data_IF_286382304258
#
_entry.id   IF_286382304258
#
_cell.length_a   1.000
_cell.length_b   1.000
_cell.length_c   1.000
_cell.angle_alpha   90.00
_cell.angle_beta   90.00
_cell.angle_gamma   90.00
#
_symmetry.space_group_name_H-M   'P 1'
#
loop_
_entity.id
_entity.type
_entity.pdbx_description
1 polymer ?
#
# COMPACT_ATOMS: atom_id res chain seq x y z
N UNK A 1 52.03 5.35 19.71
CA UNK A 1 51.17 5.65 20.78
C UNK A 1 49.97 6.83 20.44
N UNK A 2 49.07 6.89 20.10
CA UNK A 2 48.13 7.70 19.79
C UNK A 2 46.89 7.35 19.71
N UNK A 3 46.03 8.20 20.58
CA UNK A 3 44.71 7.45 21.43
C UNK A 3 43.71 7.01 19.95
N UNK A 4 43.24 6.49 20.15
CA UNK A 4 41.81 6.12 19.59
C UNK A 4 40.88 6.43 20.82
N UNK A 5 40.34 7.68 20.09
CA UNK A 5 38.73 8.09 21.07
C UNK A 5 37.82 7.32 20.49
N UNK A 6 37.34 7.03 21.40
CA UNK A 6 36.58 5.87 21.54
C UNK A 6 34.90 6.87 21.88
N UNK A 7 34.82 7.23 20.39
CA UNK A 7 33.73 8.17 20.93
C UNK A 7 32.55 7.11 21.09
N UNK A 8 31.95 7.32 22.65
CA UNK A 8 30.41 6.53 22.58
C UNK A 8 29.60 7.45 21.45
N UNK A 9 29.07 6.27 21.13
CA UNK A 9 28.04 6.40 20.07
C UNK A 9 26.83 6.64 20.92
N UNK A 10 26.05 8.11 20.78
CA UNK A 10 25.48 8.42 21.49
C UNK A 10 23.83 7.62 20.70
N UNK A 11 23.34 7.04 21.76
CA UNK A 11 22.34 6.11 21.66
C UNK A 11 21.38 7.00 20.67
N UNK A 12 20.94 6.86 19.33
CA UNK A 12 19.96 7.62 18.40
C UNK A 12 18.31 7.47 18.98
N UNK A 13 18.20 8.70 18.68
CA UNK A 13 16.43 8.63 19.65
C UNK A 13 15.95 9.71 18.16
N UNK A 14 14.84 9.06 18.07
CA UNK A 14 14.15 9.54 16.63
C UNK A 14 12.87 10.71 17.46
N UNK A 15 11.94 11.33 15.90
CA UNK A 15 11.06 12.15 16.67
C UNK A 15 10.41 11.42 15.70
N UNK A 16 8.91 11.52 15.44
CA UNK A 16 8.06 11.50 14.94
C UNK A 16 6.76 12.31 14.76
N UNK A 17 5.73 12.05 14.50
CA UNK A 17 4.25 12.46 14.29
C UNK A 17 3.63 12.18 15.87
N UNK A 18 3.02 12.93 16.51
CA UNK A 18 2.36 12.54 17.67
C UNK A 18 0.91 12.61 17.30
N UNK A 19 0.27 11.26 17.62
CA UNK A 19 -1.43 10.78 17.59
C UNK A 19 -1.72 10.37 18.46
N UNK A 20 -3.08 9.66 18.53
CA UNK A 20 -4.28 9.20 19.81
C UNK A 20 -3.20 8.22 20.06
N UNK A 21 -2.79 7.10 19.20
CA UNK A 21 -2.28 6.08 19.66
C UNK A 21 -0.23 5.73 19.90
N UNK A 22 0.29 7.01 19.67
CA UNK A 22 1.14 6.72 19.82
C UNK A 22 1.99 8.28 18.71
N UNK A 23 3.84 7.64 19.21
CA UNK A 23 4.07 8.95 18.23
C UNK A 23 4.86 7.80 16.42
N UNK A 24 4.22 8.28 15.63
CA UNK A 24 4.28 7.30 14.19
C UNK A 24 5.88 7.93 13.56
N UNK A 25 6.58 7.19 12.64
CA UNK A 25 6.98 7.95 11.86
C UNK A 25 6.47 7.67 10.32
N UNK A 26 5.70 7.94 10.18
CA UNK A 26 4.47 8.81 8.95
C UNK A 26 3.21 9.10 9.51
N UNK A 27 2.69 10.39 8.88
CA UNK A 27 1.33 11.14 9.42
C UNK A 27 0.74 10.86 8.09
N UNK A 28 -0.51 9.97 8.16
CA UNK A 28 -1.17 9.59 7.44
C UNK A 28 -2.69 10.35 7.35
N UNK A 29 -3.37 11.04 6.54
CA UNK A 29 -5.01 11.13 6.54
C UNK A 29 -5.75 10.42 5.59
N UNK A 30 -6.31 9.76 5.33
CA UNK A 30 -6.84 8.46 5.33
C UNK A 30 -8.23 9.13 4.62
N UNK A 31 -8.24 8.57 3.31
CA UNK A 31 -9.83 8.88 2.77
C UNK A 31 -9.85 7.64 2.14
N UNK A 32 -11.40 7.13 2.47
CA UNK A 32 -11.82 5.41 2.22
C UNK A 32 -13.55 5.81 1.76
N UNK A 33 -14.02 5.10 0.54
CA UNK A 33 -14.88 5.41 0.40
C UNK A 33 -15.92 4.04 1.24
N UNK A 34 -17.23 4.28 1.84
CA UNK A 34 -17.70 3.48 2.72
C UNK A 34 -17.88 2.28 1.55
N UNK A 35 -18.54 2.27 0.33
CA UNK A 35 -18.76 1.49 -0.20
C UNK A 35 -18.50 1.78 -1.77
N UNK A 36 -18.35 0.65 -2.51
CA UNK A 36 -17.84 0.69 -3.96
C UNK A 36 -18.55 1.63 -4.97
N UNK A 37 -19.76 2.37 -4.70
CA UNK A 37 -20.27 3.59 -4.93
C UNK A 37 -19.75 4.99 -5.17
N UNK A 38 -19.02 4.90 -3.89
CA UNK A 38 -18.28 5.89 -3.58
C UNK A 38 -16.74 6.23 -4.30
N UNK A 39 -16.36 5.09 -4.53
CA UNK A 39 -15.05 5.26 -5.34
C UNK A 39 -14.53 6.06 -6.06
N UNK A 40 -15.19 6.26 -7.37
CA UNK A 40 -14.99 7.15 -8.22
C UNK A 40 -14.98 8.87 -7.31
N UNK A 41 -15.95 9.23 -6.60
CA UNK A 41 -15.88 10.39 -6.05
C UNK A 41 -14.56 10.72 -4.97
N UNK A 42 -14.76 9.25 -4.19
CA UNK A 42 -13.92 9.79 -2.93
C UNK A 42 -11.83 9.61 -3.40
N UNK A 43 -11.94 9.07 -4.77
CA UNK A 43 -10.53 9.18 -5.59
C UNK A 43 -10.29 10.17 -6.31
N UNK A 44 -11.02 11.28 -6.31
CA UNK A 44 -11.15 12.54 -6.91
C UNK A 44 -10.72 13.74 -5.80
N UNK A 45 -11.43 12.91 -4.63
CA UNK A 45 -11.01 13.99 -3.46
C UNK A 45 -9.46 13.53 -2.54
N UNK A 46 -9.43 12.21 -3.14
CA UNK A 46 -8.21 12.31 -2.20
C UNK A 46 -7.06 12.98 -3.06
N UNK A 47 -7.14 12.92 -4.36
CA UNK A 47 -6.11 13.79 -4.76
C UNK A 47 -6.13 15.52 -4.98
N UNK A 48 -7.14 15.77 -4.72
CA UNK A 48 -7.69 17.36 -4.95
C UNK A 48 -7.13 17.47 -3.25
N UNK A 49 -7.42 16.76 -2.40
CA UNK A 49 -6.96 17.21 -0.93
C UNK A 49 -5.88 16.76 -0.41
N UNK A 50 -4.99 15.74 -1.21
CA UNK A 50 -3.83 15.47 -1.01
C UNK A 50 -4.21 14.37 0.53
N UNK A 51 -4.85 12.86 0.27
CA UNK A 51 -5.04 12.25 1.29
C UNK A 51 -4.63 11.21 0.67
N UNK A 52 -4.29 10.19 1.69
CA UNK A 52 -4.05 8.54 1.20
C UNK A 52 -5.34 7.90 1.26
N UNK A 53 -5.46 7.65 -0.12
CA UNK A 53 -7.16 6.57 -0.88
C UNK A 53 -6.46 5.50 -0.44
N UNK A 54 -7.65 4.56 0.38
CA UNK A 54 -7.79 3.65 0.87
C UNK A 54 -9.13 3.22 -0.26
N UNK A 55 -8.79 2.08 -1.06
CA UNK A 55 -9.59 1.90 -1.62
C UNK A 55 -10.47 0.55 -1.20
N UNK A 56 -12.29 0.97 -1.54
CA UNK A 56 -13.10 -0.57 -1.20
C UNK A 56 -13.78 -0.63 -2.21
N UNK A 57 -14.25 -1.94 -2.97
CA UNK A 57 -14.85 -2.38 -3.65
C UNK A 57 -16.10 -2.99 -2.97
N UNK A 58 -16.28 -3.13 -1.85
CA UNK A 58 -17.18 -3.81 -1.31
C UNK A 58 -18.81 -3.04 -1.43
N UNK A 59 -19.51 -3.69 -1.96
CA UNK A 59 -20.90 -3.63 -2.67
C UNK A 59 -21.69 -3.49 -1.44
N UNK A 60 -22.49 -2.04 -1.47
CA UNK A 60 -23.30 -1.70 -0.19
C UNK A 60 -24.67 -2.35 0.00
N UNK A 61 -24.52 -3.74 -0.70
CA UNK A 61 -25.64 -4.90 -0.51
C UNK A 61 -24.63 -6.16 0.74
N UNK A 62 -23.23 -6.14 0.51
CA UNK A 62 -22.60 -6.79 0.77
C UNK A 62 -22.09 -6.58 2.69
N UNK A 63 -23.50 -6.82 3.25
CA UNK A 63 -23.46 -6.24 4.85
C UNK A 63 -22.58 -7.10 5.44
N UNK A 64 -21.84 -8.26 5.06
CA UNK A 64 -20.65 -9.09 5.75
C UNK A 64 -19.24 -8.44 5.44
N UNK A 65 -19.13 -7.98 4.38
CA UNK A 65 -17.49 -7.57 3.51
C UNK A 65 -17.66 -6.13 4.55
N UNK A 66 -19.30 -5.28 4.44
CA UNK A 66 -19.07 -4.05 5.10
C UNK A 66 -19.02 -3.89 6.80
N UNK A 67 -19.54 -4.82 7.40
CA UNK A 67 -19.13 -5.09 8.75
C UNK A 67 -17.78 -5.29 8.79
N UNK A 68 -17.17 -6.07 8.00
CA UNK A 68 -15.36 -6.28 8.42
C UNK A 68 -15.01 -5.16 7.92
N UNK A 69 -14.95 -4.22 7.01
CA UNK A 69 -14.60 -3.12 6.91
C UNK A 69 -14.98 -2.08 8.21
N UNK A 70 -15.80 -1.88 8.27
CA UNK A 70 -16.46 -0.71 9.15
C UNK A 70 -16.18 -1.19 10.81
N UNK A 71 -16.39 -3.46 11.54
CA UNK A 71 -16.06 -3.41 12.62
C UNK A 71 -14.84 -3.55 13.03
N UNK A 72 -13.73 -4.16 12.07
CA UNK A 72 -12.38 -5.04 11.96
C UNK A 72 -11.69 -4.04 11.57
N UNK A 73 -11.41 -3.70 10.40
CA UNK A 73 -10.33 -2.76 9.69
C UNK A 73 -10.51 -1.40 10.07
N UNK A 74 -11.36 -0.35 10.14
CA UNK A 74 -11.35 0.91 10.29
C UNK A 74 -10.80 1.49 12.33
N UNK A 75 -11.10 0.57 12.75
CA UNK A 75 -10.82 0.63 14.18
C UNK A 75 -9.57 0.36 14.47
N UNK A 76 -8.97 -0.81 13.60
CA UNK A 76 -7.53 -1.05 13.72
C UNK A 76 -7.08 -0.12 13.09
N UNK A 77 -7.12 0.35 11.68
CA UNK A 77 -6.46 1.16 11.32
C UNK A 77 -6.37 2.79 11.62
N UNK A 78 -7.65 3.43 12.87
CA UNK A 78 -7.38 3.98 13.93
C UNK A 78 -6.27 3.91 14.96
N UNK A 79 -6.44 2.68 15.61
CA UNK A 79 -5.28 2.66 16.32
C UNK A 79 -3.90 3.04 15.95
N UNK A 80 -3.68 2.79 14.64
CA UNK A 80 -2.50 2.94 14.24
C UNK A 80 -1.47 4.15 14.16
N UNK A 81 -0.23 3.69 14.71
CA UNK A 81 0.54 4.95 14.94
C UNK A 81 0.67 5.87 14.10
N UNK A 82 0.73 5.48 12.65
CA UNK A 82 0.41 6.54 11.76
C UNK A 82 -0.58 7.30 11.45
N UNK A 83 -1.98 6.55 11.53
CA UNK A 83 -2.97 7.08 11.36
C UNK A 83 -3.03 8.74 12.28
N UNK A 84 -3.35 9.73 11.07
CA UNK A 84 -3.53 10.98 11.72
C UNK A 84 -4.81 11.54 11.54
N UNK A 85 -5.76 10.98 10.84
CA UNK A 85 -7.15 11.04 10.47
C UNK A 85 -7.75 10.43 9.61
N UNK A 86 -9.39 9.68 9.62
CA UNK A 86 -9.74 8.84 8.44
C UNK A 86 -11.15 9.93 8.14
N UNK A 87 -11.16 9.74 6.65
CA UNK A 87 -12.70 10.34 6.33
C UNK A 87 -13.35 9.47 4.98
N UNK A 88 -14.37 9.25 6.02
CA UNK A 88 -15.18 8.86 5.02
C UNK A 88 -16.30 8.91 4.36
N UNK A 89 -16.06 8.61 3.02
CA UNK A 89 -17.22 9.07 1.98
C UNK A 89 -18.20 7.71 1.89
N UNK A 90 -19.29 8.33 1.96
CA UNK A 90 -20.66 7.04 1.49
C UNK A 90 -21.41 7.72 0.15
N UNK A 91 -22.39 6.83 -0.51
CA UNK A 91 -23.07 7.34 -1.44
C UNK A 91 -24.72 7.78 -0.48
N UNK A 92 -24.71 6.95 0.71
CA UNK A 92 -25.99 6.84 1.18
C UNK A 92 -27.12 5.79 0.34
N UNK A 93 -26.88 4.56 0.18
CA UNK A 93 -27.35 3.32 -0.22
C UNK A 93 -26.61 2.06 0.99
N UNK A 94 -25.51 2.31 1.24
CA UNK A 94 -25.06 1.92 2.54
C UNK A 94 -26.40 1.23 3.68
N UNK A 95 -26.20 0.10 3.86
CA UNK A 95 -26.77 -0.26 5.02
C UNK A 95 -26.11 0.12 6.58
N UNK A 96 -25.06 0.90 6.30
CA UNK A 96 -24.13 1.04 7.70
C UNK A 96 -24.17 2.55 7.29
N UNK A 97 -24.60 3.01 8.89
CA UNK A 97 -24.03 4.83 8.57
C UNK A 97 -22.86 5.10 8.75
N UNK A 98 -22.58 5.83 7.66
CA UNK A 98 -21.43 6.49 7.97
C UNK A 98 -20.90 7.36 9.15
N UNK A 99 -22.10 8.09 9.41
CA UNK A 99 -22.13 8.55 10.75
C UNK A 99 -21.71 7.72 11.92
N UNK A 100 -22.67 6.92 12.17
CA UNK A 100 -22.25 5.99 13.42
C UNK A 100 -21.02 5.54 13.49
N UNK A 101 -20.01 5.15 11.88
CA UNK A 101 -18.64 4.66 11.82
C UNK A 101 -17.90 5.74 12.60
N UNK A 102 -18.68 7.13 11.96
CA UNK A 102 -17.13 8.01 12.04
C UNK A 102 -17.33 8.18 13.43
N UNK A 103 -18.31 8.19 14.75
CA UNK A 103 -18.60 8.44 15.62
C UNK A 103 -17.90 7.65 16.67
N UNK A 104 -18.12 6.31 16.23
CA UNK A 104 -17.09 5.00 16.46
C UNK A 104 -15.27 5.03 16.81
N UNK A 105 -15.40 5.66 15.52
CA UNK A 105 -13.96 5.99 15.35
C UNK A 105 -13.18 7.10 16.51
N UNK A 106 -14.37 8.19 16.30
CA UNK A 106 -13.96 9.45 16.66
C UNK A 106 -13.43 9.02 18.47
N UNK A 107 -14.48 7.96 18.97
CA UNK A 107 -14.67 7.37 20.51
C UNK A 107 -13.24 6.76 20.90
N UNK A 108 -12.62 6.21 19.55
CA UNK A 108 -11.32 5.62 19.97
C UNK A 108 -10.56 6.76 20.00
N UNK A 109 -10.58 8.03 19.44
CA UNK A 109 -9.44 9.00 20.02
C UNK A 109 -9.02 9.72 18.69
N UNK A 110 -9.12 8.96 17.27
CA UNK A 110 -8.92 9.38 16.05
C UNK A 110 -10.06 10.15 15.42
N UNK A 111 -9.33 11.54 14.79
CA UNK A 111 -9.96 12.58 14.15
C UNK A 111 -10.61 11.64 13.35
N UNK A 112 -11.98 11.55 13.09
CA UNK A 112 -12.74 11.20 11.62
C UNK A 112 -13.62 12.13 12.06
N UNK A 113 -13.82 12.09 10.47
CA UNK A 113 -15.28 12.81 9.80
C UNK A 113 -15.53 12.14 8.34
N UNK A 114 -17.06 12.62 8.08
CA UNK A 114 -17.95 12.22 6.72
C UNK A 114 -18.35 13.03 5.54
N UNK A 115 -18.87 12.42 4.66
CA UNK A 115 -19.93 12.95 4.07
C UNK A 115 -20.83 11.86 3.47
N UNK A 116 -22.34 11.75 3.11
CA UNK A 116 -23.18 11.16 2.71
C UNK A 116 -23.71 12.05 1.36
N UNK A 117 -23.18 11.61 0.06
CA UNK A 117 -23.30 12.09 -1.05
C UNK A 117 -24.56 12.62 -1.34
N UNK A 118 -25.81 11.43 -1.38
CA UNK A 118 -27.20 12.30 -1.64
C UNK A 118 -27.45 12.58 -0.95
N UNK A 119 -26.92 13.22 0.68
CA UNK A 119 -27.50 14.35 1.29
C UNK A 119 -27.56 15.61 0.88
N UNK A 120 -26.69 15.99 -0.61
CA UNK A 120 -26.16 16.96 -1.29
C UNK A 120 -27.32 17.01 -2.79
N UNK A 121 -28.15 18.82 -2.88
CA UNK A 121 -28.58 18.60 -4.22
C UNK A 121 -27.84 17.98 -5.62
N UNK A 122 -26.53 18.39 -5.49
CA UNK A 122 -25.29 18.10 -7.22
C UNK A 122 -24.08 17.57 -6.09
N UNK A 123 -23.60 17.36 -7.43
CA UNK A 123 -22.10 16.76 -7.26
C UNK A 123 -21.33 17.84 -6.58
N UNK A 124 -21.26 19.15 -7.51
CA UNK A 124 -20.48 20.68 -6.76
C UNK A 124 -20.98 20.62 -5.29
N UNK A 125 -21.94 20.48 -4.90
CA UNK A 125 -21.68 21.32 -3.33
C UNK A 125 -21.35 20.21 -2.47
N UNK A 126 -21.52 18.94 -3.44
CA UNK A 126 -20.82 17.27 -2.55
C UNK A 126 -19.52 17.96 -2.61
N UNK A 127 -18.50 18.07 -3.55
CA UNK A 127 -17.42 18.41 -3.97
C UNK A 127 -16.80 19.38 -2.65
N UNK A 128 -17.16 20.66 -3.15
CA UNK A 128 -16.86 22.03 -2.07
C UNK A 128 -16.98 21.44 -0.52
N UNK A 129 -17.68 20.90 -0.08
CA UNK A 129 -18.32 20.24 1.20
C UNK A 129 -16.97 19.51 1.83
N UNK A 130 -16.82 18.04 0.85
CA UNK A 130 -15.81 17.39 0.92
C UNK A 130 -14.02 17.38 1.01
N UNK A 131 -14.10 18.59 -0.04
CA UNK A 131 -12.84 19.53 -0.08
C UNK A 131 -12.40 20.30 1.89
N UNK A 132 -13.58 21.23 1.62
CA UNK A 132 -13.58 21.70 3.11
C UNK A 132 -12.88 20.38 3.80
N UNK A 133 -14.34 19.89 4.44
CA UNK A 133 -13.76 18.72 5.63
C UNK A 133 -12.54 18.00 5.22
N UNK A 134 -12.37 17.33 3.82
CA UNK A 134 -10.79 17.21 4.34
C UNK A 134 -9.72 18.64 5.02
N UNK A 135 -9.80 19.65 4.89
CA UNK A 135 -8.76 20.44 5.13
C UNK A 135 -8.97 20.88 6.67
N UNK A 136 -10.34 20.55 7.48
CA UNK A 136 -10.76 20.83 8.31
C UNK A 136 -10.30 19.36 9.38
N UNK A 137 -10.54 17.68 9.05
CA UNK A 137 -9.72 16.74 9.17
C UNK A 137 -8.05 16.89 9.07
N UNK A 138 -7.24 17.77 8.29
CA UNK A 138 -6.07 18.00 8.47
C UNK A 138 -5.48 18.61 9.64
N UNK A 139 -6.55 19.94 9.71
CA UNK A 139 -6.01 21.11 10.86
C UNK A 139 -6.22 20.33 11.86
N UNK A 140 -7.87 19.54 12.67
CA UNK A 140 -7.86 18.98 13.81
C UNK A 140 -6.80 17.76 14.04
N UNK A 141 -5.96 16.81 13.32
CA UNK A 141 -5.83 16.25 13.45
C UNK A 141 -3.65 16.85 12.93
N UNK A 142 -4.00 17.66 13.41
CA UNK A 142 -2.48 18.26 12.99
C UNK A 142 -1.74 17.66 14.15
N UNK A 143 -0.80 17.30 14.05
CA UNK A 143 0.64 16.44 15.28
C UNK A 143 1.51 17.27 15.48
N UNK A 144 1.46 17.78 16.87
CA UNK A 144 2.77 17.85 17.57
C UNK A 144 3.67 16.69 16.46
N UNK A 145 5.29 17.23 16.89
CA UNK A 145 6.51 16.24 16.86
C UNK A 145 6.81 15.83 17.99
N UNK A 146 7.30 14.63 18.73
CA UNK A 146 7.60 14.17 19.99
C UNK A 146 8.87 12.74 19.70
N UNK A 147 9.12 12.93 20.59
CA UNK A 147 9.90 11.68 20.94
C UNK A 147 9.55 10.13 20.62
N UNK A 148 9.93 9.61 20.40
CA UNK A 148 9.94 8.14 20.06
C UNK A 148 10.52 7.49 21.09
N UNK A 149 10.30 6.69 21.97
CA UNK A 149 10.57 6.13 23.08
C UNK A 149 11.23 4.90 23.21
N UNK A 150 10.43 4.17 22.33
CA UNK A 150 10.82 2.90 22.06
C UNK A 150 10.08 1.77 20.35
N UNK A 151 11.50 2.16 19.81
CA UNK A 151 11.34 2.18 18.08
C UNK A 151 11.26 0.59 17.79
N UNK A 152 9.70 0.04 17.80
CA UNK A 152 9.38 -1.18 17.26
C UNK A 152 9.39 -0.86 16.01
N UNK A 153 10.15 -2.71 15.60
CA UNK A 153 10.40 -3.20 14.05
C UNK A 153 10.04 -4.45 14.07
N UNK A 154 9.31 -4.64 13.02
CA UNK A 154 8.40 -5.99 12.65
C UNK A 154 10.04 -6.75 11.58
N UNK A 155 10.51 -7.54 11.71
CA UNK A 155 11.31 -8.61 10.81
C UNK A 155 10.66 -9.67 10.11
N UNK A 156 10.32 -9.40 8.80
CA UNK A 156 9.45 -10.54 8.44
C UNK A 156 9.91 -11.11 7.19
N UNK A 157 10.01 -12.53 7.21
CA UNK A 157 11.04 -13.26 6.41
C UNK A 157 9.88 -14.91 6.37
N UNK A 158 10.13 -15.25 5.37
CA UNK A 158 9.34 -16.11 4.97
C UNK A 158 10.89 -18.15 5.22
N UNK A 159 11.66 -17.60 4.71
CA UNK A 159 13.36 -18.34 5.22
C UNK A 159 14.07 -17.44 6.09
N UNK A 160 14.57 -17.92 6.88
CA UNK A 160 15.40 -17.55 7.97
C UNK A 160 16.64 -17.21 7.43
N UNK A 161 17.31 -15.99 7.60
CA UNK A 161 18.36 -15.13 6.94
C UNK A 161 19.19 -15.74 7.26
N UNK A 162 20.38 -15.69 7.15
CA UNK A 162 22.15 -16.23 7.55
C UNK A 162 22.10 -15.59 8.86
N UNK A 163 22.01 -13.92 8.49
CA UNK A 163 22.36 -12.87 9.14
C UNK A 163 21.41 -12.62 10.51
N UNK A 164 20.25 -13.03 10.30
CA UNK A 164 19.55 -12.83 11.49
C UNK A 164 19.42 -12.45 13.15
N UNK A 165 20.28 -13.86 13.48
CA UNK A 165 21.18 -13.37 15.17
C UNK A 165 21.88 -12.16 15.17
N UNK A 166 22.85 -12.12 14.63
CA UNK A 166 23.76 -11.17 14.35
C UNK A 166 22.82 -9.63 14.05
N UNK A 167 21.68 -9.33 12.84
CA UNK A 167 20.89 -8.17 12.62
C UNK A 167 20.03 -8.11 13.99
N UNK A 168 19.33 -9.00 14.55
CA UNK A 168 18.46 -8.82 15.82
C UNK A 168 19.68 -8.24 17.03
N UNK A 169 20.76 -8.68 17.72
CA UNK A 169 21.65 -7.84 18.49
C UNK A 169 22.13 -6.81 18.24
N UNK A 170 22.45 -6.84 17.05
CA UNK A 170 22.95 -4.76 16.52
C UNK A 170 21.35 -4.33 16.39
N UNK A 171 20.26 -4.53 15.98
CA UNK A 171 19.30 -3.68 16.41
C UNK A 171 18.49 -3.03 17.95
N UNK A 172 18.84 -4.29 18.55
CA UNK A 172 18.24 -4.84 20.56
C UNK A 172 19.56 -3.49 20.82
N UNK A 173 20.62 -3.68 20.65
CA UNK A 173 21.77 -2.39 20.89
C UNK A 173 21.72 -1.14 20.81
N UNK A 174 20.70 -1.17 19.44
CA UNK A 174 20.52 0.23 18.76
C UNK A 174 19.24 1.01 19.62
N UNK A 175 18.63 -0.01 20.14
CA UNK A 175 17.05 0.60 20.75
C UNK A 175 16.25 0.28 20.23
N UNK A 176 15.91 -0.23 19.29
CA UNK A 176 15.04 -1.09 18.37
C UNK A 176 13.89 -2.47 18.91
N UNK A 177 12.93 -1.98 19.77
CA UNK A 177 11.95 -3.33 19.93
C UNK A 177 11.63 -4.20 18.89
N UNK A 178 12.22 -5.26 18.57
CA UNK A 178 12.04 -5.87 17.40
C UNK A 178 10.80 -7.46 17.23
N UNK A 179 10.20 -7.48 16.69
CA UNK A 179 9.27 -8.60 16.73
C UNK A 179 9.61 -9.55 15.50
N UNK A 180 10.11 -10.66 15.65
CA UNK A 180 9.78 -11.68 14.44
C UNK A 180 9.05 -12.27 13.88
N UNK A 181 8.58 -12.00 12.99
CA UNK A 181 7.23 -13.10 12.19
C UNK A 181 7.88 -13.63 11.05
N UNK A 182 7.92 -15.34 10.51
CA UNK A 182 8.28 -15.98 9.92
C UNK A 182 6.62 -16.08 9.31
N UNK A 183 6.77 -15.70 7.85
CA UNK A 183 5.57 -15.98 6.80
C UNK A 183 5.38 -17.35 6.31
N UNK A 184 4.34 -17.24 6.01
CA UNK A 184 3.99 -18.70 5.27
C UNK A 184 3.89 -18.42 3.73
N UNK A 185 4.25 -19.47 3.04
CA UNK A 185 5.30 -19.78 1.85
C UNK A 185 3.36 -19.55 1.21
N UNK A 186 2.30 -20.16 1.63
CA UNK A 186 0.92 -20.57 1.28
C UNK A 186 0.05 -18.93 1.52
N UNK A 187 0.29 -18.36 2.25
CA UNK A 187 -0.32 -17.10 2.77
C UNK A 187 -0.17 -15.77 2.07
N UNK A 188 -1.00 -15.22 1.44
CA UNK A 188 -1.01 -14.21 0.52
C UNK A 188 -1.44 -13.02 1.64
N UNK A 189 -0.58 -11.60 1.39
CA UNK A 189 -1.35 -11.32 2.36
C UNK A 189 -0.57 -10.47 3.67
N UNK A 190 -0.04 -11.65 4.15
CA UNK A 190 0.62 -11.46 5.49
C UNK A 190 0.89 -9.98 5.98
N UNK A 191 1.60 -10.11 5.52
CA UNK A 191 2.40 -8.51 5.15
C UNK A 191 1.79 -6.86 5.36
N UNK A 192 -0.08 -7.44 4.76
CA UNK A 192 -1.30 -5.93 5.20
C UNK A 192 -1.27 -6.82 6.58
N UNK A 193 -1.44 -7.89 6.80
CA UNK A 193 -1.66 -8.09 8.39
C UNK A 193 -0.46 -7.84 9.45
N UNK A 194 0.36 -8.24 9.28
CA UNK A 194 1.58 -7.50 9.98
C UNK A 194 1.21 -5.65 10.24
N UNK A 195 1.01 -5.44 8.61
CA UNK A 195 1.28 -3.90 8.92
C UNK A 195 0.23 -3.15 9.81
N UNK A 196 -1.07 -3.56 10.25
CA UNK A 196 -2.12 -3.44 11.41
C UNK A 196 -1.75 -3.83 12.49
N UNK A 197 -0.65 -4.45 12.56
CA UNK A 197 0.36 -4.64 14.02
C UNK A 197 0.42 -3.75 14.78
N UNK A 198 1.01 -2.99 14.09
CA UNK A 198 1.23 -1.64 14.78
C UNK A 198 2.60 -1.38 14.88
N UNK A 199 3.24 -1.77 14.46
CA UNK A 199 5.50 -1.73 14.09
C UNK A 199 5.12 -0.07 13.33
N UNK A 200 6.27 0.47 13.97
CA UNK A 200 6.71 1.75 12.98
C UNK A 200 7.07 1.30 12.14
N UNK A 201 7.88 0.03 11.39
CA UNK A 201 8.53 -0.22 10.29
C UNK A 201 8.37 -1.64 9.76
N UNK A 202 8.57 -2.63 8.71
CA UNK A 202 8.51 -3.90 8.67
C UNK A 202 9.87 -3.87 7.61
N UNK A 203 10.78 -4.52 7.75
CA UNK A 203 12.22 -5.26 7.46
C UNK A 203 11.60 -6.44 6.70
N UNK A 204 11.40 -6.70 5.63
CA UNK A 204 11.35 -7.47 4.71
C UNK A 204 12.13 -8.62 4.33
N UNK A 205 12.77 -9.57 4.46
CA UNK A 205 13.19 -10.57 3.60
C UNK A 205 12.58 -11.49 2.48
N UNK A 206 12.43 -10.94 1.08
CA UNK A 206 11.59 -10.98 0.30
C UNK A 206 12.05 -12.44 -0.20
N UNK A 207 10.90 -13.19 -0.25
CA UNK A 207 10.94 -14.76 -1.18
C UNK A 207 11.72 -14.80 -2.61
N UNK A 208 12.87 -16.06 -2.86
CA UNK A 208 13.83 -15.96 -4.16
C UNK A 208 12.89 -15.09 -5.74
N UNK A 209 11.34 -15.70 -4.97
CA UNK A 209 10.14 -15.60 -6.57
C UNK A 209 9.13 -14.53 -6.18
N UNK A 210 9.48 -14.11 -5.11
CA UNK A 210 8.29 -12.40 -4.63
C UNK A 210 8.80 -11.12 -5.35
N UNK A 211 7.75 -10.79 -5.47
CA UNK A 211 8.21 -9.23 -5.67
C UNK A 211 8.28 -7.81 -4.29
N UNK A 212 9.05 -7.41 -3.90
CA UNK A 212 9.52 -6.46 -3.63
C UNK A 212 8.08 -5.65 -3.52
N UNK A 213 6.70 -5.72 -2.55
CA UNK A 213 5.84 -5.13 -1.37
C UNK A 213 5.76 -4.39 -0.64
N UNK A 214 5.12 -3.45 -0.77
CA UNK A 214 4.68 -2.20 0.80
C UNK A 214 3.43 -1.98 1.39
N UNK A 215 2.96 -1.29 1.98
CA UNK A 215 1.88 -1.47 2.47
C UNK A 215 1.29 0.10 2.66
N UNK A 216 -0.35 0.44 2.46
CA UNK A 216 -0.55 1.76 2.35
C UNK A 216 -0.29 2.21 4.18
N UNK A 217 -0.21 1.86 5.03
CA UNK A 217 -0.29 1.63 6.62
C UNK A 217 1.05 2.02 7.18
N UNK A 218 1.81 0.98 7.13
CA UNK A 218 3.05 0.72 7.22
C UNK A 218 4.37 0.73 6.48
N UNK A 219 5.59 1.28 6.74
CA UNK A 219 6.62 1.51 5.77
C UNK A 219 7.40 0.18 5.63
N UNK A 220 7.57 -0.85 4.53
CA UNK A 220 8.24 -2.01 4.24
C UNK A 220 9.42 -1.74 4.01
N UNK A 221 10.90 -1.93 4.23
CA UNK A 221 12.13 -1.72 3.79
C UNK A 221 12.23 -3.32 3.07
N UNK A 222 12.24 -3.31 2.22
CA UNK A 222 12.94 -5.05 1.11
C UNK A 222 14.11 -5.08 1.33
N UNK A 223 14.10 -5.95 1.62
CA UNK A 223 15.44 -7.09 1.03
C UNK A 223 15.69 -8.45 0.24
N UNK A 224 16.77 -7.93 -0.65
CA UNK A 224 16.43 -9.11 -2.39
C UNK A 224 17.39 -10.08 -1.32
N UNK A 225 17.06 -11.13 -2.39
CA UNK A 225 17.80 -12.41 -2.39
C UNK A 225 19.03 -12.26 -3.82
N UNK A 226 19.90 -13.48 -3.46
CA UNK A 226 20.53 -13.18 -4.82
C UNK A 226 20.59 -14.26 -6.24
N UNK A 227 18.46 -14.25 -5.99
CA UNK A 227 17.67 -15.28 -7.78
C UNK A 227 18.43 -14.22 -8.58
N UNK A 228 17.45 -14.44 -9.77
CA UNK A 228 17.76 -14.10 -10.89
C UNK A 228 17.05 -13.22 -11.15
N UNK A 229 15.54 -13.52 -10.61
CA UNK A 229 14.35 -12.29 -10.52
C UNK A 229 14.95 -10.95 -9.74
N UNK A 230 15.18 -11.36 -8.63
CA UNK A 230 15.79 -10.01 -7.94
C UNK A 230 16.76 -9.22 -8.55
N UNK A 231 17.95 -9.98 -9.27
CA UNK A 231 19.13 -9.44 -9.55
C UNK A 231 18.22 -8.46 -11.04
N UNK A 232 17.44 -8.82 -11.69
CA UNK A 232 16.51 -8.25 -12.83
C UNK A 232 16.02 -7.17 -12.44
N UNK A 233 15.07 -7.17 -11.08
CA UNK A 233 14.88 -5.93 -10.77
C UNK A 233 15.03 -5.15 -9.33
N UNK A 234 16.10 -5.10 -9.44
CA UNK A 234 17.49 -4.89 -8.05
C UNK A 234 17.20 -3.10 -7.85
N UNK A 235 16.65 -2.20 -8.80
CA UNK A 235 15.99 -1.32 -8.32
C UNK A 235 14.84 -0.77 -7.63
N UNK A 236 14.26 -2.17 -7.78
CA UNK A 236 12.82 -1.98 -6.68
C UNK A 236 13.13 -2.42 -5.13
N UNK A 237 14.40 -2.76 -4.75
CA UNK A 237 14.78 -2.97 -3.43
C UNK A 237 15.54 -2.34 -2.55
N UNK A 238 15.13 -1.67 -1.69
CA UNK A 238 15.77 -1.05 -0.78
C UNK A 238 17.38 -1.43 -0.05
N UNK A 239 17.41 -2.56 -0.18
CA UNK A 239 18.71 -3.12 0.34
C UNK A 239 18.66 -4.58 -0.61
N UNK A 240 20.24 -4.77 -1.22
CA UNK A 240 20.97 -5.49 -2.03
C UNK A 240 21.00 -6.99 -1.08
N UNK A 241 20.72 -8.08 -2.12
CA UNK A 241 21.61 -9.43 -1.41
C UNK A 241 22.81 -9.49 -0.30
N UNK A 242 23.57 -8.73 -0.90
CA UNK A 242 24.94 -8.35 -0.34
C UNK A 242 25.12 -7.63 1.00
N UNK A 243 24.08 -6.73 1.01
CA UNK A 243 23.58 -5.50 1.91
C UNK A 243 24.09 -6.15 3.56
N UNK A 244 25.24 -5.89 3.97
CA UNK A 244 25.82 -6.17 5.27
C UNK A 244 24.49 -5.99 6.49
N UNK A 245 24.65 -6.56 7.83
CA UNK A 245 24.20 -6.04 8.88
C UNK A 245 23.98 -4.54 8.95
N UNK A 246 25.36 -3.79 9.01
CA UNK A 246 25.24 -2.51 9.07
C UNK A 246 24.54 -1.52 8.29
N UNK A 247 24.31 -2.07 6.79
CA UNK A 247 24.21 -1.30 5.94
C UNK A 247 22.38 -1.49 6.44
N UNK A 248 22.04 -2.65 6.77
CA UNK A 248 20.75 -3.15 7.10
C UNK A 248 20.30 -1.94 8.39
N UNK A 249 21.06 -2.32 9.23
CA UNK A 249 20.56 -1.05 10.52
C UNK A 249 20.64 0.29 9.83
N UNK A 250 21.19 0.56 8.83
CA UNK A 250 21.44 2.00 8.12
C UNK A 250 20.04 2.32 7.94
N UNK A 251 19.68 1.51 6.97
CA UNK A 251 18.87 1.87 5.97
C UNK A 251 16.84 1.86 6.89
N UNK A 252 17.38 0.70 8.35
CA UNK A 252 16.13 1.25 8.99
C UNK A 252 16.42 2.40 10.26
N UNK A 253 17.41 3.27 10.16
CA UNK A 253 17.20 3.91 10.82
C UNK A 253 17.35 5.29 10.12
N UNK A 254 17.54 5.22 8.87
CA UNK A 254 17.23 6.58 7.51
C UNK A 254 15.21 6.41 7.78
N UNK A 255 14.92 5.03 7.60
CA UNK A 255 13.08 5.15 7.81
C UNK A 255 12.77 5.43 8.95
N UNK A 256 13.46 5.13 9.99
CA UNK A 256 12.96 5.98 11.41
C UNK A 256 12.82 7.62 11.76
N UNK A 257 13.84 7.60 10.75
CA UNK A 257 14.38 9.27 9.99
C UNK A 257 13.26 9.84 9.55
N UNK A 258 12.45 9.01 8.85
CA UNK A 258 11.42 9.64 7.99
C UNK A 258 11.46 9.72 6.47
N UNK A 259 12.61 8.96 6.14
CA UNK A 259 12.92 8.78 4.91
C UNK A 259 12.16 7.67 4.29
N UNK A 260 11.37 7.98 2.90
CA UNK A 260 10.35 6.41 2.37
C UNK A 260 11.24 5.48 1.84
N UNK A 261 10.68 4.37 2.18
CA UNK A 261 11.36 3.54 1.34
C UNK A 261 10.94 3.25 -0.27
N UNK A 262 11.73 2.48 -0.78
CA UNK A 262 10.94 2.03 -2.19
C UNK A 262 9.65 2.09 -2.64
N UNK A 263 9.12 1.00 -2.20
CA UNK A 263 7.92 0.74 -1.75
C UNK A 263 6.46 2.09 -1.73
N UNK A 264 7.04 2.72 -1.11
CA UNK A 264 6.37 4.16 -0.78
C UNK A 264 6.50 5.21 -1.65
N UNK A 265 7.73 5.34 -2.32
CA UNK A 265 7.55 6.24 -3.28
C UNK A 265 7.29 5.74 -4.64
N UNK A 266 7.28 4.28 -5.24
CA UNK A 266 6.46 3.37 -6.10
C UNK A 266 4.94 3.79 -5.72
N UNK A 267 4.55 3.76 -4.86
CA UNK A 267 2.76 3.42 -4.41
C UNK A 267 2.73 2.13 -4.54
N UNK A 268 3.85 0.85 -4.54
CA UNK A 268 3.53 -0.77 -4.58
C UNK A 268 2.74 -0.70 -3.39
N UNK A 269 1.62 -1.46 -3.13
CA UNK A 269 1.09 -2.31 -2.13
C UNK A 269 0.47 -3.46 -1.89
N UNK A 270 0.28 -4.32 -0.86
CA UNK A 270 -0.27 -5.55 -0.19
C UNK A 270 -2.01 -4.65 -0.25
N UNK A 271 -2.99 -5.39 -0.61
CA UNK A 271 -4.66 -5.03 -0.33
C UNK A 271 -4.48 -4.90 1.29
N UNK A 272 -5.10 -4.56 2.03
CA UNK A 272 -5.43 -4.24 3.74
C UNK A 272 -6.18 -5.38 4.11
N UNK A 273 -7.19 -5.62 3.51
CA UNK A 273 -8.47 -6.48 3.51
C UNK A 273 -9.30 -6.96 1.99
N UNK A 274 -10.01 -7.47 2.44
CA UNK A 274 -10.09 -8.49 1.06
C UNK A 274 -10.83 -7.28 0.12
N UNK A 275 -11.77 -6.55 0.47
CA UNK A 275 -12.44 -5.21 -0.83
C UNK A 275 -11.37 -4.58 -0.97
N UNK A 276 -10.30 -4.25 -0.80
CA UNK A 276 -9.42 -2.95 -0.63
C UNK A 276 -8.17 -3.49 -1.92
N UNK A 277 -9.56 -2.73 -3.15
CA UNK A 277 -8.72 -3.68 -4.37
C UNK A 277 -9.80 -2.25 -5.11
N UNK A 278 -8.20 -1.84 -6.22
CA UNK A 278 -9.22 -0.39 -7.08
C UNK A 278 -10.38 -1.11 -7.63
N UNK A 279 -11.31 -0.17 -8.02
CA UNK A 279 -12.46 -0.20 -9.01
C UNK A 279 -11.84 0.02 -10.46
N UNK A 280 -11.80 -0.89 -11.06
CA UNK A 280 -11.13 -0.38 -12.75
C UNK A 280 -12.38 -0.15 -13.49
N UNK A 281 -12.41 0.52 -14.39
CA UNK A 281 -12.97 1.13 -15.61
C UNK A 281 -13.05 -0.42 -16.39
N UNK A 282 -14.39 -1.12 -16.64
CA UNK A 282 -14.17 -2.52 -17.10
C UNK A 282 -14.94 -2.47 -18.29
N UNK A 283 -14.97 -1.54 -18.89
CA UNK A 283 -15.84 -0.94 -20.26
C UNK A 283 -14.96 -1.35 -21.48
N UNK A 284 -15.07 -2.32 -21.65
CA UNK A 284 -14.72 -3.17 -22.97
C UNK A 284 -14.96 -2.20 -24.16
N UNK A 285 -13.56 -1.52 -24.68
CA UNK A 285 -13.34 -0.92 -25.94
C UNK A 285 -12.51 -1.70 -27.18
N UNK A 286 -13.63 -1.52 -28.16
CA UNK A 286 -12.91 -2.88 -29.25
C UNK A 286 -11.58 -2.01 -30.26
N UNK A 287 -11.54 -0.51 -29.72
CA UNK A 287 -10.45 0.45 -30.38
C UNK A 287 -9.10 0.80 -28.81
N UNK A 288 -9.57 0.20 -27.70
CA UNK A 288 -8.10 0.30 -27.43
C UNK A 288 -7.69 -1.02 -26.82
N UNK A 289 -6.51 -0.39 -25.89
CA UNK A 289 -5.82 -1.56 -25.11
C UNK A 289 -5.96 -1.87 -24.22
N UNK A 290 -6.69 -3.10 -23.40
CA UNK A 290 -6.80 -3.44 -22.56
C UNK A 290 -5.97 -3.96 -21.99
N UNK A 291 -5.60 -3.65 -20.53
CA UNK A 291 -4.80 -3.80 -19.73
C UNK A 291 -5.23 -4.70 -18.58
N UNK A 292 -4.52 -5.75 -18.42
CA UNK A 292 -4.83 -7.07 -17.06
C UNK A 292 -4.03 -7.01 -16.02
N UNK A 293 -3.65 -6.11 -15.17
CA UNK A 293 -2.59 -6.98 -13.97
C UNK A 293 -3.06 -8.73 -13.54
N UNK A 294 -1.98 -9.27 -13.62
CA UNK A 294 -2.02 -10.52 -13.40
C UNK A 294 -1.43 -10.74 -11.61
N UNK A 295 -0.97 -9.36 -11.08
CA UNK A 295 -0.57 -8.99 -9.87
C UNK A 295 -1.11 -8.15 -9.16
N UNK A 296 -1.87 -8.77 -7.71
CA UNK A 296 -2.57 -7.62 -7.20
C UNK A 296 -1.39 -6.20 -6.99
N UNK A 297 -0.16 -5.82 -6.64
CA UNK A 297 0.89 -4.78 -6.24
C UNK A 297 1.07 -4.23 -7.62
N UNK A 298 0.47 -4.46 -8.68
CA UNK A 298 0.39 -3.82 -10.01
C UNK A 298 -0.81 -2.90 -10.29
N UNK A 299 -1.92 -3.19 -9.62
CA UNK A 299 -3.16 -2.69 -9.70
C UNK A 299 -2.50 -1.10 -10.08
N UNK A 300 -2.51 -0.51 -9.00
CA UNK A 300 -2.41 0.87 -8.60
C UNK A 300 -1.65 1.55 -9.29
N UNK A 301 -0.02 0.88 -9.96
CA UNK A 301 0.73 1.48 -10.83
C UNK A 301 -0.12 1.33 -12.18
N UNK A 302 -0.78 0.59 -13.02
CA UNK A 302 -1.36 0.62 -14.14
C UNK A 302 -2.46 1.78 -14.06
N UNK A 303 -3.32 1.88 -13.08
CA UNK A 303 -4.33 2.76 -12.72
C UNK A 303 -3.50 4.12 -13.04
N UNK A 304 -2.72 4.45 -12.23
CA UNK A 304 -1.37 5.91 -12.34
C UNK A 304 -0.86 6.03 -13.61
N UNK A 305 -0.62 4.94 -14.44
CA UNK A 305 -0.35 5.04 -15.67
C UNK A 305 -0.78 5.69 -16.94
N UNK A 306 -2.22 5.21 -16.39
CA UNK A 306 -3.53 5.06 -17.77
C UNK A 306 -4.39 6.37 -17.46
N UNK A 307 -4.57 6.48 -16.49
CA UNK A 307 -5.62 7.54 -16.13
C UNK A 307 -5.37 8.74 -16.62
N UNK A 308 -4.90 9.07 -17.22
CA UNK A 308 -4.28 10.31 -18.24
C UNK A 308 -3.90 10.01 -19.58
N UNK A 309 -4.31 9.07 -20.08
CA UNK A 309 -4.05 8.42 -21.16
C UNK A 309 -5.00 7.57 -21.82
N UNK A 310 -5.43 8.21 -23.11
CA UNK A 310 -6.35 7.48 -24.18
C UNK A 310 -5.73 6.34 -24.78
N UNK A 311 -6.44 5.86 -24.72
CA UNK A 311 -6.21 4.42 -25.49
C UNK A 311 -6.23 3.31 -24.58
N UNK A 312 -6.76 3.03 -23.43
CA UNK A 312 -6.18 2.60 -22.56
C UNK A 312 -7.58 2.07 -21.61
N UNK A 313 -8.01 0.87 -21.16
CA UNK A 313 -9.04 0.34 -20.15
C UNK A 313 -8.51 -0.47 -19.61
N UNK A 314 -8.44 -0.59 -18.60
CA UNK A 314 -7.93 -1.59 -17.34
C UNK A 314 -9.32 -2.71 -17.02
N UNK A 315 -8.84 -4.14 -16.92
CA UNK A 315 -9.93 -4.96 -16.88
C UNK A 315 -9.43 -5.85 -15.31
N UNK A 316 -9.83 -6.18 -14.32
CA UNK A 316 -9.76 -7.02 -13.30
C UNK A 316 -9.47 -8.60 -14.19
N UNK A 317 -9.09 -9.16 -13.22
CA UNK A 317 -8.20 -10.42 -13.92
C UNK A 317 -9.45 -11.34 -13.60
N UNK A 318 -10.57 -11.55 -12.61
CA UNK A 318 -11.45 -12.04 -12.43
C UNK A 318 -12.59 -11.89 -13.30
N UNK A 319 -12.91 -10.44 -13.80
CA UNK A 319 -13.28 -10.00 -15.10
C UNK A 319 -13.07 -10.76 -16.30
N UNK A 320 -11.77 -10.52 -16.41
CA UNK A 320 -11.32 -11.33 -17.63
C UNK A 320 -11.28 -12.74 -17.64
N UNK A 321 -11.43 -13.65 -16.83
CA UNK A 321 -11.10 -14.91 -16.81
C UNK A 321 -12.68 -15.70 -17.53
N UNK A 322 -12.40 -16.37 -18.87
CA UNK A 322 -13.65 -17.34 -19.41
C UNK A 322 -14.35 -16.40 -20.36
N UNK A 323 -14.58 -14.77 -20.54
CA UNK A 323 -15.19 -13.78 -21.17
C UNK A 323 -14.36 -13.43 -22.05
N UNK A 324 -15.17 -13.54 -23.44
CA UNK A 324 -14.12 -12.47 -24.32
C UNK A 324 -14.63 -11.07 -24.37
N UNK A 325 -13.07 -10.40 -24.51
CA UNK A 325 -12.98 -8.85 -24.29
C UNK A 325 -12.82 -8.15 -26.06
N UNK A 326 -13.75 -7.21 -26.02
CA UNK A 326 -13.52 -6.60 -26.68
C UNK A 326 -12.59 -5.64 -27.01
N UNK A 327 -11.31 -5.84 -27.09
CA UNK A 327 -10.05 -5.04 -27.17
C UNK A 327 -9.24 -4.60 -28.94
N UNK A 328 -8.87 -4.13 -28.51
CA UNK A 328 -7.87 -4.03 -30.07
C UNK A 328 -6.44 -4.78 -29.69
N UNK A 329 -5.85 -4.55 -28.55
CA UNK A 329 -4.90 -5.19 -27.98
C UNK A 329 -5.11 -5.51 -26.36
N UNK A 330 -4.77 -6.94 -26.05
CA UNK A 330 -4.48 -7.54 -24.61
C UNK A 330 -3.18 -7.67 -23.96
N UNK A 331 -2.58 -6.53 -23.34
CA UNK A 331 -1.65 -6.68 -22.15
C UNK A 331 -2.01 -7.30 -20.91
N UNK A 332 -1.06 -8.48 -20.80
CA UNK A 332 -1.27 -9.23 -19.55
C UNK A 332 -0.11 -8.78 -18.79
N UNK A 333 -0.20 -7.80 -17.60
CA UNK A 333 0.92 -7.24 -17.41
C UNK A 333 1.32 -7.82 -15.73
N UNK A 334 2.61 -8.75 -15.59
CA UNK A 334 2.86 -9.56 -14.25
C UNK A 334 3.67 -9.00 -13.82
N UNK A 335 4.84 -9.44 -13.13
CA UNK A 335 5.67 -8.52 -12.06
C UNK A 335 6.74 -9.93 -12.77
N UNK A 336 6.47 -11.03 -12.75
CA UNK A 336 7.81 -11.88 -13.29
C UNK A 336 7.70 -13.16 -12.15
N UNK A 337 7.16 -13.09 -10.95
CA UNK A 337 7.46 -13.85 -10.00
C UNK A 337 6.50 -15.32 -9.55
N UNK A 338 6.38 -15.63 -8.81
CA UNK A 338 5.15 -16.63 -8.36
C UNK A 338 4.01 -15.96 -8.21
N UNK A 339 3.79 -15.09 -7.59
CA UNK A 339 2.49 -14.46 -7.51
C UNK A 339 1.71 -14.07 -8.66
N UNK A 340 2.05 -13.92 -9.49
CA UNK A 340 1.58 -13.52 -10.89
C UNK A 340 0.46 -14.79 -10.90
N UNK A 341 -0.97 -14.32 -10.99
CA UNK A 341 -2.13 -15.15 -11.94
C UNK A 341 -1.26 -16.63 -13.16
N UNK A 342 -1.91 -17.54 -13.18
CA UNK A 342 -1.22 -18.27 -14.19
C UNK A 342 -2.03 -18.39 -15.89
N UNK A 343 -1.32 -17.90 -16.50
CA UNK A 343 -1.70 -17.53 -18.13
C UNK A 343 -2.18 -18.64 -18.81
N UNK A 344 -2.08 -20.39 -18.16
CA UNK A 344 -2.22 -21.13 -19.62
C UNK A 344 -3.54 -21.25 -20.03
N UNK A 345 -4.55 -20.36 -19.86
CA UNK A 345 -5.81 -20.21 -20.44
C UNK A 345 -5.75 -19.73 -21.94
N UNK A 346 -5.21 -18.66 -21.79
CA UNK A 346 -5.30 -17.45 -22.91
C UNK A 346 -3.82 -17.57 -24.42
N UNK A 347 -3.27 -18.79 -24.23
CA UNK A 347 -2.00 -19.13 -25.44
C UNK A 347 -2.32 -19.04 -26.45
N UNK A 348 -4.01 -18.78 -26.87
CA UNK A 348 -4.38 -19.28 -28.26
C UNK A 348 -5.23 -17.53 -28.89
N UNK A 349 -5.02 -16.78 -27.90
CA UNK A 349 -5.72 -15.51 -28.59
C UNK A 349 -4.21 -14.29 -29.45
N UNK A 350 -4.81 -14.53 -30.42
CA UNK A 350 -2.97 -13.49 -30.74
C UNK A 350 -3.60 -12.29 -30.74
N UNK A 351 -4.10 -11.58 -30.07
CA UNK A 351 -4.46 -10.08 -29.61
C UNK A 351 -3.56 -10.07 -28.28
N UNK A 352 -3.32 -10.95 -27.50
CA UNK A 352 -2.72 -11.52 -26.06
C UNK A 352 -1.31 -10.95 -26.18
N UNK A 353 -0.82 -10.37 -25.46
CA UNK A 353 0.90 -10.30 -24.75
C UNK A 353 1.41 -9.89 -23.60
N UNK A 354 1.95 -10.64 -23.57
CA UNK A 354 2.34 -11.03 -21.98
C UNK A 354 3.82 -9.62 -21.54
N UNK A 355 3.79 -9.13 -20.72
CA UNK A 355 4.80 -8.24 -20.30
C UNK A 355 5.10 -7.90 -18.58
N UNK A 356 6.12 -8.74 -18.53
CA UNK A 356 6.94 -8.49 -16.95
C UNK A 356 7.49 -7.61 -16.56
N UNK A 357 7.56 -6.81 -15.44
CA UNK A 357 8.51 -6.49 -14.49
C UNK A 357 9.90 -6.74 -14.54
N UNK A 358 10.07 -7.94 -14.33
CA UNK A 358 11.30 -8.72 -14.51
C UNK A 358 12.19 -8.86 -16.09
N UNK A 359 11.38 -8.46 -17.19
CA UNK A 359 11.63 -8.57 -18.72
C UNK A 359 12.86 -6.96 -18.82
N UNK A 360 11.91 -6.05 -18.05
CA UNK A 360 12.19 -4.17 -18.55
C UNK A 360 13.06 -4.47 -16.97
N UNK A 361 13.03 -4.91 -16.46
CA UNK A 361 13.88 -4.78 -14.98
C UNK A 361 13.76 -3.52 -13.94
N UNK A 362 12.42 -2.60 -14.25
CA UNK A 362 11.76 -1.93 -13.59
C UNK A 362 10.66 -1.20 -13.72
N UNK A 363 9.48 -1.14 -12.72
CA UNK A 363 7.96 0.08 -12.93
C UNK A 363 8.29 0.97 -14.41
N UNK A 364 9.40 1.63 -14.47
CA UNK A 364 9.83 2.59 -15.53
C UNK A 364 9.95 1.91 -16.97
N UNK A 365 10.80 1.06 -16.93
CA UNK A 365 11.08 0.16 -18.12
C UNK A 365 9.73 -0.35 -18.41
N UNK A 366 8.86 -0.99 -17.97
CA UNK A 366 7.82 -1.32 -17.56
C UNK A 366 6.74 -0.46 -18.60
N UNK A 367 6.64 0.51 -17.78
CA UNK A 367 5.46 1.85 -18.14
C UNK A 367 6.15 2.53 -19.76
N UNK A 368 7.49 2.22 -20.03
CA UNK A 368 7.78 2.50 -21.56
C UNK A 368 7.58 1.76 -22.31
N UNK A 369 7.48 0.58 -21.83
CA UNK A 369 6.87 -0.69 -22.85
C UNK A 369 5.13 -0.73 -23.28
N UNK A 370 5.14 -0.65 -22.00
CA UNK A 370 3.13 -0.30 -22.08
C UNK A 370 2.73 0.81 -23.09
N UNK A 371 3.43 2.03 -22.83
CA UNK A 371 2.79 3.12 -23.39
C UNK A 371 3.53 3.09 -25.13
N UNK A 372 4.51 2.49 -25.61
CA UNK A 372 5.04 2.30 -26.50
C UNK A 372 3.83 0.67 -27.35
N UNK A 373 3.14 0.49 -26.76
CA UNK A 373 1.97 -0.30 -27.56
C UNK A 373 0.67 0.72 -27.99
N UNK A 374 0.31 1.83 -27.76
CA UNK A 374 -0.81 2.16 -28.43
C UNK A 374 -0.35 3.04 -30.11
#
# INVERSE_FOLDING_TARGET
>A
MKFFGRGKQKAQTFIGFRHAHGVGIRSKYYVIPLSRGASGFTRAIAIDASLTLIENHTLASDLTSMNEVVHTFLPQLARHRHTAGIFIIAVGDESISAAETAAEIQAIGTPCEYIVIDDFADLEMATNLALGTAQELKTMALSGIDRIEESDLTIAYQEEPACLTELVALLEKNKFAVRLHQMSPRDKGQLSSLALEGSHAILSFVAEDQYPSGTLVTPVINVATDSDFHRAISTEFDLSHESSVAEILQKVQEVFGMIPTISEALGTHEPLFKGNVPSLNDVADPHEICLIPANPVLISFLIDLVSNQSGFFLKDWESFKGQDVAAKKILVVGTGGAGDEPFDSLGSDSRVKKLNVSEFGSFHGLAAAILAEV
#
